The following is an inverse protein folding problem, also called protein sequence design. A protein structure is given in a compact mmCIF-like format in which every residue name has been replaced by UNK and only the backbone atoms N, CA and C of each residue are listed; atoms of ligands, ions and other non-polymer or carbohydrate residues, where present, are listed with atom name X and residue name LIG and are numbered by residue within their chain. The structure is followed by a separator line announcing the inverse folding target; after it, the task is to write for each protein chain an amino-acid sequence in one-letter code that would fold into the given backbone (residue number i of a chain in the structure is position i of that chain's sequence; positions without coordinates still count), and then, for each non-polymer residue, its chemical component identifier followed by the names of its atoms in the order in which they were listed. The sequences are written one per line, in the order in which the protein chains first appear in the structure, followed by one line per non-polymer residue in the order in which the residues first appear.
data_IF_304694785656
#
_entry.id   IF_304694785656
#
_cell.length_a   1.000
_cell.length_b   1.000
_cell.length_c   1.000
_cell.angle_alpha   90.00
_cell.angle_beta   90.00
_cell.angle_gamma   90.00
#
_symmetry.space_group_name_H-M   'P 1'
#
loop_
_entity.id
_entity.type
_entity.pdbx_description
1 polymer ?
#
# COMPACT_ATOMS: atom_id res chain seq x y z
N UNK A 1 7.57 -8.56 -6.47
CA UNK A 1 8.17 -7.39 -5.42
C UNK A 1 6.83 -6.87 -5.22
N UNK A 2 7.18 -5.70 -3.86
CA UNK A 2 6.05 -4.83 -3.56
C UNK A 2 6.50 -3.67 -3.71
N UNK A 3 5.45 -2.60 -4.18
CA UNK A 3 6.09 -1.25 -4.34
C UNK A 3 4.27 -0.53 -3.97
N UNK A 4 4.83 0.40 -2.82
CA UNK A 4 3.98 1.79 -2.27
C UNK A 4 4.56 2.92 -3.41
N UNK A 5 3.86 3.81 -3.54
CA UNK A 5 4.05 5.05 -3.74
C UNK A 5 2.64 6.03 -2.86
N UNK A 6 2.91 6.94 -2.45
CA UNK A 6 2.17 7.83 -1.47
C UNK A 6 1.93 9.23 -2.58
N UNK A 7 0.89 10.05 -3.00
CA UNK A 7 0.61 11.12 -3.96
C UNK A 7 -0.05 12.15 -2.23
N UNK A 8 0.02 13.13 -2.78
CA UNK A 8 -0.39 14.34 -1.96
C UNK A 8 -1.84 14.45 -2.82
N UNK A 9 -2.81 15.67 -2.66
CA UNK A 9 -3.99 15.82 -3.10
C UNK A 9 -4.15 16.44 -4.13
N UNK A 10 -3.14 17.39 -4.74
CA UNK A 10 -2.44 17.32 -6.24
C UNK A 10 -1.91 16.37 -7.64
N UNK A 11 -2.14 14.70 -6.85
CA UNK A 11 -2.19 13.80 -7.37
C UNK A 11 -0.09 13.90 -7.64
N UNK A 12 0.97 14.80 -6.79
CA UNK A 12 2.04 14.51 -7.01
C UNK A 12 2.32 13.47 -5.90
N UNK A 13 3.54 12.61 -7.01
CA UNK A 13 3.97 11.32 -6.33
C UNK A 13 5.30 12.09 -4.71
N UNK A 14 4.85 11.95 -3.47
CA UNK A 14 5.56 12.61 -2.53
C UNK A 14 7.04 12.16 -1.99
N UNK A 15 6.53 10.58 -1.85
CA UNK A 15 7.32 9.51 -1.59
C UNK A 15 7.23 8.07 -2.13
N UNK A 16 7.35 7.32 -2.24
CA UNK A 16 7.92 5.68 -2.51
C UNK A 16 8.85 5.03 -2.58
N UNK A 17 8.52 3.46 -2.00
CA UNK A 17 9.16 2.21 -1.75
C UNK A 17 8.72 1.05 -2.52
N UNK A 18 9.82 0.42 -2.07
CA UNK A 18 9.64 -0.71 -2.87
C UNK A 18 10.34 -1.86 -1.85
N UNK A 19 9.85 -3.11 -2.33
CA UNK A 19 10.45 -4.37 -1.40
C UNK A 19 10.72 -5.21 -2.31
N UNK A 20 12.05 -6.22 -2.01
CA UNK A 20 11.72 -7.41 -3.12
C UNK A 20 11.19 -8.42 -2.03
N UNK A 21 10.68 -8.65 -2.20
CA UNK A 21 10.29 -10.49 -1.90
C UNK A 21 10.20 -11.20 -2.28
N UNK A 22 10.92 -12.40 -1.92
CA UNK A 22 11.73 -13.45 -2.46
C UNK A 22 10.81 -14.27 -3.17
N UNK A 23 9.72 -14.85 -2.61
CA UNK A 23 8.28 -15.75 -2.65
C UNK A 23 6.73 -14.96 -2.21
N UNK A 24 5.66 -15.01 -3.22
CA UNK A 24 4.01 -14.94 -2.48
C UNK A 24 3.86 -16.03 -3.62
N UNK A 25 2.64 -16.27 -2.41
CA UNK A 25 1.77 -17.03 -2.75
C UNK A 25 1.02 -16.93 -3.75
N UNK A 26 0.55 -16.03 -3.49
CA UNK A 26 -0.18 -15.45 -4.92
C UNK A 26 -0.29 -13.80 -5.01
N UNK A 27 -0.69 -13.26 -5.76
CA UNK A 27 -1.49 -11.83 -5.99
C UNK A 27 -1.88 -11.16 -5.14
N UNK A 28 -3.34 -11.52 -4.08
CA UNK A 28 -3.67 -10.89 -3.06
C UNK A 28 -3.01 -10.80 -1.88
N UNK A 29 -2.13 -12.05 -1.98
CA UNK A 29 -1.37 -12.05 -0.62
C UNK A 29 -0.33 -10.77 -1.29
N UNK A 30 0.34 -10.76 -1.98
CA UNK A 30 1.00 -9.53 -2.40
C UNK A 30 0.30 -8.27 -2.39
N UNK A 31 -0.38 -8.09 -2.40
CA UNK A 31 -1.57 -7.08 -2.36
C UNK A 31 -1.46 -6.05 -1.23
N UNK A 32 -1.93 -7.67 -0.38
CA UNK A 32 -2.10 -7.18 1.03
C UNK A 32 -0.87 -6.89 1.77
N UNK A 33 -0.12 -7.63 1.42
CA UNK A 33 1.12 -7.05 2.12
C UNK A 33 1.74 -5.59 1.65
N UNK A 34 1.62 -5.29 0.68
CA UNK A 34 1.94 -3.80 -0.37
C UNK A 34 0.96 -2.83 0.46
N UNK A 35 -0.39 -3.18 0.70
CA UNK A 35 -0.97 -2.33 2.06
C UNK A 35 -0.66 -1.96 2.72
N UNK A 36 -0.06 -3.59 3.87
CA UNK A 36 0.08 -3.08 5.05
C UNK A 36 1.84 -2.51 5.33
N UNK A 37 2.76 -2.78 4.49
CA UNK A 37 4.01 -2.09 3.99
C UNK A 37 3.72 -0.62 3.84
N UNK A 38 2.96 -0.24 3.08
CA UNK A 38 2.22 0.97 2.55
C UNK A 38 1.66 1.96 3.71
N UNK A 39 0.80 1.21 4.97
CA UNK A 39 0.64 1.98 6.37
C UNK A 39 1.66 2.27 7.00
N UNK A 40 2.20 1.15 6.96
CA UNK A 40 4.03 1.32 7.92
C UNK A 40 4.92 2.46 7.44
N UNK A 41 5.08 2.12 6.22
CA UNK A 41 5.71 3.41 5.19
C UNK A 41 5.05 4.51 5.73
N UNK A 42 3.96 5.12 5.56
CA UNK A 42 3.44 6.33 5.59
C UNK A 42 3.27 6.63 6.80
N UNK A 43 3.17 5.66 8.24
CA UNK A 43 3.40 6.20 9.64
C UNK A 43 4.40 6.46 10.02
N UNK A 44 5.42 5.54 9.63
CA UNK A 44 7.10 6.30 9.44
C UNK A 44 7.37 7.55 8.77
N UNK A 45 6.99 8.15 8.06
CA UNK A 45 6.46 9.25 7.03
C UNK A 45 5.94 10.50 7.98
N UNK A 46 5.13 9.88 8.85
CA UNK A 46 4.35 10.86 9.42
C UNK A 46 3.05 11.70 8.97
N UNK A 47 2.76 10.74 7.78
CA UNK A 47 1.88 10.88 6.71
C UNK A 47 0.37 10.74 7.61
N UNK A 48 -0.67 12.02 7.91
CA UNK A 48 -1.38 11.69 8.28
C UNK A 48 -3.41 11.87 7.14
N UNK A 49 -4.48 11.57 7.36
CA UNK A 49 -5.35 11.17 6.86
C UNK A 49 -5.02 10.78 5.14
N UNK A 50 -4.87 9.35 4.97
CA UNK A 50 -4.24 8.10 3.71
C UNK A 50 -5.65 8.09 3.52
N UNK A 51 -5.69 7.90 2.07
CA UNK A 51 -6.65 7.01 1.41
C UNK A 51 -5.89 5.76 0.64
N UNK A 52 -5.91 4.97 0.95
CA UNK A 52 -5.26 3.22 0.50
C UNK A 52 -6.17 3.20 -0.77
N UNK A 53 -5.50 2.78 -1.76
CA UNK A 53 -5.62 2.49 -3.31
C UNK A 53 -5.12 1.25 -3.71
N UNK A 54 -6.01 0.41 -4.12
CA UNK A 54 -5.27 -1.06 -4.70
C UNK A 54 -6.35 -1.33 -5.57
N UNK A 55 -5.67 -2.13 -7.18
CA UNK A 55 -6.88 -2.60 -7.75
C UNK A 55 -7.32 -4.06 -7.35
N UNK A 56 -6.64 -4.82 -6.58
CA UNK A 56 -7.18 -5.82 -5.89
C UNK A 56 -8.56 -5.34 -5.18
N UNK A 57 -9.51 -5.75 -5.75
CA UNK A 57 -10.66 -5.28 -4.89
C UNK A 57 -11.17 -6.13 -3.66
N UNK A 58 -10.74 -7.59 -4.05
CA UNK A 58 -10.49 -8.19 -2.30
C UNK A 58 -9.82 -7.78 -1.10
N UNK A 59 -8.71 -6.88 -1.43
CA UNK A 59 -8.10 -6.13 -0.44
C UNK A 59 -8.55 -5.16 0.19
N UNK A 60 -9.26 -4.67 -0.61
CA UNK A 60 -10.22 -3.12 -0.22
C UNK A 60 -10.63 -3.55 0.17
N UNK A 61 -11.93 -4.22 -0.38
CA UNK A 61 -13.28 -5.24 0.54
C UNK A 61 -12.90 -5.39 2.27
N UNK A 62 -11.36 -6.33 2.08
CA UNK A 62 -11.16 -6.67 3.59
C UNK A 62 -10.72 -5.49 4.69
N UNK A 63 -9.85 -4.56 3.72
CA UNK A 63 -9.98 -3.09 4.80
C UNK A 63 -10.71 -2.34 5.14
N UNK A 64 -11.92 -2.15 3.96
CA UNK A 64 -13.33 -1.48 4.65
C UNK A 64 -14.09 -2.37 5.46
N UNK A 65 -13.90 -3.42 6.00
CA UNK A 65 -14.75 -4.06 6.44
C UNK A 65 -14.29 -4.56 8.03
N UNK A 66 -13.24 -3.43 8.57
CA UNK A 66 -12.28 -3.46 9.56
C UNK A 66 -12.66 -2.52 10.18
#
# INVERSE_FOLDING_TARGET
GIGVVVRDVDGVVVAASCWQILSLPDSEVGESLAMRKGLEFAKDMSFVNLIAESDASKVVLALNNH
#
